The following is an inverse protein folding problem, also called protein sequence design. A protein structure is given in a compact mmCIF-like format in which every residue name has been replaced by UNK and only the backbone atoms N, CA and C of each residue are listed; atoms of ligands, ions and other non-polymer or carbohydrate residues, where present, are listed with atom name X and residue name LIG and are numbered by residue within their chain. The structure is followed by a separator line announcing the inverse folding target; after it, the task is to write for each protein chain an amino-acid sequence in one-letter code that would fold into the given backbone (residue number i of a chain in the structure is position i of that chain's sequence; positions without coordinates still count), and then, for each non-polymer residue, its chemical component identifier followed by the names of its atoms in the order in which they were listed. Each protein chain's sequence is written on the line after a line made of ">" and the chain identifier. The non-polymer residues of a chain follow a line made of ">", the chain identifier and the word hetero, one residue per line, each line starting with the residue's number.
data_IF_686175388892
#
_entry.id   IF_686175388892
#
_cell.length_a   1.000
_cell.length_b   1.000
_cell.length_c   1.000
_cell.angle_alpha   90.00
_cell.angle_beta   90.00
_cell.angle_gamma   90.00
#
_symmetry.space_group_name_H-M   'P 1'
#
loop_
_entity.id
_entity.type
_entity.pdbx_description
1 polymer ?
#
# COMPACT_ATOMS: atom_id res chain seq x y z
N UNK A 1 29.70 -14.61 -3.43
CA UNK A 1 28.94 -14.08 -4.56
C UNK A 1 28.01 -14.02 -3.96
N UNK A 2 27.42 -12.40 -3.45
CA UNK A 2 26.31 -11.36 -2.67
C UNK A 2 24.63 -11.79 -3.16
N UNK A 3 24.20 -12.47 -3.20
CA UNK A 3 22.94 -12.89 -3.12
C UNK A 3 22.05 -11.75 -4.13
N UNK A 4 20.99 -11.83 -4.44
CA UNK A 4 20.60 -10.58 -5.09
C UNK A 4 19.49 -10.11 -4.17
N UNK A 5 18.97 -11.03 -3.23
CA UNK A 5 18.45 -10.43 -1.94
C UNK A 5 18.78 -9.93 -1.40
N UNK A 6 20.57 -10.19 -1.08
CA UNK A 6 20.95 -8.80 0.08
C UNK A 6 21.07 -7.20 -0.65
N UNK A 7 21.44 -7.39 -1.79
CA UNK A 7 21.36 -6.39 -2.64
C UNK A 7 20.20 -5.33 -2.81
N UNK A 8 19.26 -6.29 -2.51
CA UNK A 8 17.86 -5.60 -2.91
C UNK A 8 17.38 -4.57 -1.02
N UNK A 9 18.10 -6.08 -0.28
CA UNK A 9 17.89 -5.73 1.30
C UNK A 9 18.69 -4.12 1.29
N UNK A 10 19.83 -4.28 0.65
CA UNK A 10 20.88 -2.69 0.98
C UNK A 10 20.40 -1.74 0.32
N UNK A 11 19.66 -1.92 -0.51
CA UNK A 11 18.90 -0.93 -1.09
C UNK A 11 17.64 -0.37 -0.28
N UNK A 12 16.98 -1.09 0.15
CA UNK A 12 15.90 -1.14 0.94
C UNK A 12 16.11 -0.21 2.40
N UNK A 13 17.54 -0.46 2.96
CA UNK A 13 17.76 -0.15 4.20
C UNK A 13 18.49 1.51 3.75
N UNK A 14 19.04 1.33 2.77
CA UNK A 14 19.79 2.84 2.23
C UNK A 14 18.41 3.72 1.96
N UNK A 15 17.97 3.48 1.03
CA UNK A 15 16.71 4.04 0.97
C UNK A 15 15.74 4.50 2.08
N UNK A 16 15.60 3.78 3.05
CA UNK A 16 14.97 3.95 4.11
C UNK A 16 16.02 5.13 5.47
N UNK A 17 17.01 4.89 5.11
CA UNK A 17 17.90 5.84 5.96
C UNK A 17 18.60 7.26 5.62
N UNK A 18 17.60 8.11 4.28
CA UNK A 18 18.35 9.32 4.07
C UNK A 18 16.97 9.72 3.23
N UNK A 19 15.83 10.12 3.79
CA UNK A 19 14.69 10.85 3.09
C UNK A 19 15.02 12.42 4.19
N UNK A 20 15.73 12.95 4.53
CA UNK A 20 16.31 14.19 5.10
C UNK A 20 16.34 15.58 3.89
N UNK A 21 16.47 14.75 2.57
CA UNK A 21 16.65 15.01 1.65
C UNK A 21 15.79 15.90 0.79
N UNK A 22 14.54 14.99 0.87
CA UNK A 22 13.37 15.71 0.12
C UNK A 22 12.77 16.86 0.72
N UNK A 23 13.43 17.98 0.26
CA UNK A 23 12.87 19.53 0.70
C UNK A 23 11.65 19.45 0.36
N UNK A 24 10.54 19.69 0.45
CA UNK A 24 9.41 20.00 -0.11
C UNK A 24 9.36 21.44 -0.22
N UNK A 25 8.99 22.44 -1.66
CA UNK A 25 9.57 23.49 -1.68
C UNK A 25 8.83 24.95 -0.54
N UNK A 26 9.19 25.01 0.19
CA UNK A 26 8.73 25.83 1.29
C UNK A 26 7.23 27.43 0.23
N UNK A 27 6.15 27.00 0.74
CA UNK A 27 5.27 28.35 0.00
C UNK A 27 5.61 29.61 0.72
N UNK A 28 5.79 30.40 0.17
CA UNK A 28 6.50 31.88 0.48
C UNK A 28 5.38 32.42 1.23
N UNK A 29 5.95 33.24 2.07
CA UNK A 29 5.03 33.88 3.25
C UNK A 29 4.30 35.12 2.44
N UNK A 30 2.96 35.24 3.39
CA UNK A 30 2.04 36.44 3.24
C UNK A 30 1.81 36.63 4.97
N UNK A 31 2.71 37.97 5.20
CA UNK A 31 2.53 38.12 6.30
C UNK A 31 1.15 39.28 6.80
N UNK A 32 0.53 39.04 7.95
CA UNK A 32 -0.22 40.13 8.28
C UNK A 32 -1.06 39.09 9.81
N UNK A 33 -0.21 39.94 10.64
CA UNK A 33 -0.80 40.23 12.19
C UNK A 33 -2.74 40.46 12.40
N UNK A 34 -3.22 39.75 13.62
CA UNK A 34 -3.56 40.47 14.21
C UNK A 34 -4.58 39.71 15.47
N UNK A 35 -4.94 39.57 16.38
CA UNK A 35 -5.38 38.76 17.77
C UNK A 35 -7.09 38.75 17.58
N UNK A 36 -7.38 37.68 17.68
CA UNK A 36 -8.40 37.53 19.09
C UNK A 36 -8.73 36.16 19.45
N UNK A 37 -8.70 35.88 20.03
CA UNK A 37 -8.99 34.36 21.08
C UNK A 37 -10.37 34.61 20.89
N UNK A 38 -10.71 33.19 20.42
CA UNK A 38 -11.89 32.47 20.34
C UNK A 38 -12.10 30.96 20.76
N UNK A 39 -12.89 30.43 21.54
CA UNK A 39 -12.52 29.42 21.93
C UNK A 39 -12.36 28.21 20.66
N UNK A 40 -11.13 27.69 20.24
CA UNK A 40 -10.92 26.66 19.08
C UNK A 40 -12.10 25.35 19.70
N UNK A 41 -13.11 25.40 19.08
CA UNK A 41 -13.97 24.57 18.83
C UNK A 41 -13.35 23.65 18.27
N UNK A 42 -12.94 22.49 18.88
CA UNK A 42 -12.00 21.54 18.16
C UNK A 42 -12.74 21.06 16.88
N UNK A 43 -11.79 21.33 15.71
CA UNK A 43 -11.73 21.12 14.45
C UNK A 43 -11.33 19.56 14.18
N UNK A 44 -11.94 18.44 14.34
CA UNK A 44 -12.06 16.97 14.55
C UNK A 44 -12.61 16.47 15.01
N UNK A 45 -12.79 15.31 14.45
CA UNK A 45 -13.97 14.41 15.40
C UNK A 45 -14.02 14.35 16.75
N UNK A 46 -15.06 14.28 17.64
CA UNK A 46 -14.96 14.19 18.75
C UNK A 46 -14.78 12.71 19.69
N UNK A 47 -15.37 11.93 18.92
CA UNK A 47 -14.97 10.51 18.55
C UNK A 47 -13.42 10.05 18.80
N UNK A 48 -12.80 11.15 18.47
CA UNK A 48 -11.18 11.02 18.28
C UNK A 48 -10.23 10.97 19.92
N UNK A 49 -11.11 12.26 20.10
CA UNK A 49 -10.41 12.47 21.60
C UNK A 49 -11.11 11.68 23.06
N UNK A 50 -12.66 11.29 22.19
CA UNK A 50 -13.00 10.24 23.03
C UNK A 50 -12.34 9.05 23.45
N UNK A 51 -11.90 8.14 22.09
CA UNK A 51 -11.63 6.80 21.78
C UNK A 51 -10.55 6.98 21.59
N UNK A 52 -9.64 7.89 21.15
CA UNK A 52 -8.00 7.72 20.73
C UNK A 52 -7.95 6.86 19.04
N UNK A 53 -9.04 6.54 18.85
CA UNK A 53 -8.68 5.78 17.64
C UNK A 53 -8.36 6.33 16.20
N UNK A 54 -7.51 5.98 15.79
CA UNK A 54 -7.44 6.28 14.42
C UNK A 54 -8.21 5.51 13.37
N UNK A 55 -8.29 6.51 12.17
CA UNK A 55 -8.57 5.23 11.42
C UNK A 55 -7.34 4.77 10.74
N UNK A 56 -7.93 3.50 9.79
CA UNK A 56 -6.62 2.40 9.26
C UNK A 56 -6.02 3.14 8.34
N UNK A 57 -4.53 2.88 8.00
CA UNK A 57 -3.87 3.34 6.58
C UNK A 57 -4.18 2.37 5.48
N UNK A 58 -4.99 1.70 5.68
CA UNK A 58 -5.06 0.63 4.46
C UNK A 58 -5.80 0.80 3.16
N UNK A 59 -6.76 1.61 3.56
CA UNK A 59 -8.01 1.96 2.51
C UNK A 59 -6.79 2.65 1.19
N UNK A 60 -6.04 3.96 1.90
CA UNK A 60 -5.10 4.70 1.16
C UNK A 60 -4.51 4.10 0.44
N UNK A 61 -3.69 3.05 1.33
CA UNK A 61 -2.21 2.23 0.67
C UNK A 61 -2.83 1.22 -0.17
N UNK A 62 -4.32 1.34 -0.02
CA UNK A 62 -5.08 -0.36 -1.35
C UNK A 62 -5.71 0.36 -2.38
N UNK A 63 -6.05 1.67 -2.18
CA UNK A 63 -6.31 2.85 -3.12
C UNK A 63 -5.05 2.89 -4.54
N UNK A 64 -4.17 3.33 -3.42
CA UNK A 64 -3.13 3.69 -4.51
C UNK A 64 -1.95 1.91 -5.05
N UNK A 65 -2.28 1.26 -4.32
CA UNK A 65 -1.95 -0.41 -5.41
C UNK A 65 -2.77 -0.29 -6.53
N UNK A 66 -4.13 -0.43 -6.06
CA UNK A 66 -5.21 -0.81 -7.21
C UNK A 66 -4.39 0.48 -8.29
N UNK A 67 -4.63 1.78 -8.15
CA UNK A 67 -4.03 2.46 -9.00
C UNK A 67 -2.53 2.07 -9.70
N UNK A 68 -2.06 1.94 -8.51
CA UNK A 68 -0.33 1.12 -9.78
C UNK A 68 -0.83 0.10 -10.44
N UNK A 69 -1.56 -1.24 -10.39
CA UNK A 69 -1.97 -2.39 -10.96
C UNK A 69 -2.55 -1.80 -12.47
N UNK A 70 -3.73 -0.49 -12.28
CA UNK A 70 -4.13 -0.44 -13.40
C UNK A 70 -3.45 0.45 -14.10
N UNK A 71 -2.00 1.27 -13.78
CA UNK A 71 -1.17 1.67 -14.79
C UNK A 71 -0.37 0.93 -15.26
N UNK A 72 -0.12 -0.48 -14.76
CA UNK A 72 0.55 -1.48 -15.33
C UNK A 72 0.26 -2.46 -16.18
N UNK A 73 -1.48 -2.52 -16.29
CA UNK A 73 -2.00 -3.54 -16.74
C UNK A 73 -2.82 -2.17 -18.50
N UNK A 74 -1.83 -1.17 -18.03
CA UNK A 74 -2.68 -0.21 -19.58
C UNK A 74 -1.30 -0.25 -20.77
N UNK A 75 -1.71 -0.82 -21.77
CA UNK A 75 -1.15 -1.26 -23.06
C UNK A 75 -0.28 -0.05 -23.59
N UNK A 76 -0.64 1.29 -23.13
CA UNK A 76 0.54 2.14 -23.79
C UNK A 76 1.51 2.56 -22.62
N UNK A 77 2.61 2.09 -23.11
CA UNK A 77 4.42 2.29 -22.54
C UNK A 77 4.17 1.91 -21.13
N UNK A 78 4.67 0.66 -20.52
CA UNK A 78 4.03 0.59 -19.40
C UNK A 78 5.39 0.56 -18.41
N UNK A 79 4.84 1.97 -17.66
CA UNK A 79 5.76 2.68 -16.73
C UNK A 79 6.57 1.01 -15.24
N UNK A 80 5.79 0.44 -15.39
CA UNK A 80 6.02 -0.38 -14.50
C UNK A 80 6.60 -2.00 -14.78
N UNK A 81 6.63 -2.55 -16.05
CA UNK A 81 7.12 -4.02 -16.55
C UNK A 81 8.22 -3.59 -17.52
N UNK A 82 9.40 -4.28 -17.20
CA UNK A 82 10.55 -3.82 -18.10
C UNK A 82 11.37 -2.76 -18.08
N UNK A 83 11.20 -2.32 -17.33
CA UNK A 83 11.98 -1.08 -16.42
C UNK A 83 12.82 -0.96 -15.07
N UNK A 84 13.51 -0.42 -15.51
CA UNK A 84 14.96 -0.22 -14.32
C UNK A 84 13.83 -0.19 -12.69
N UNK A 85 14.20 -0.81 -11.44
CA UNK A 85 13.85 -0.78 -10.41
C UNK A 85 13.83 0.22 -9.86
N UNK A 86 14.85 1.27 -9.78
CA UNK A 86 14.67 2.96 -9.77
C UNK A 86 13.67 3.38 -10.16
N UNK A 87 13.11 3.21 -11.54
CA UNK A 87 12.29 4.25 -12.26
C UNK A 87 11.05 3.35 -11.57
N UNK A 88 10.29 2.05 -11.79
CA UNK A 88 9.63 1.10 -10.73
C UNK A 88 9.23 2.03 -9.27
N UNK A 89 10.53 2.08 -8.77
CA UNK A 89 10.17 3.05 -7.20
C UNK A 89 9.58 4.36 -7.44
N UNK A 90 10.29 5.51 -8.23
CA UNK A 90 9.84 6.67 -8.39
C UNK A 90 8.56 6.72 -9.19
N UNK A 91 8.38 6.22 -10.38
CA UNK A 91 6.99 5.51 -10.10
C UNK A 91 6.23 5.63 -9.01
N UNK A 92 5.83 4.26 -8.49
CA UNK A 92 5.09 4.12 -7.59
C UNK A 92 5.47 5.17 -5.94
N UNK A 93 6.49 5.51 -5.65
CA UNK A 93 6.23 6.76 -4.70
C UNK A 93 5.37 8.21 -5.41
N UNK A 94 5.38 8.56 -6.64
CA UNK A 94 4.35 9.25 -7.21
C UNK A 94 3.26 9.27 -6.93
N UNK A 95 2.63 7.78 -7.37
CA UNK A 95 1.79 7.00 -7.20
C UNK A 95 0.64 7.23 -5.35
N UNK A 96 1.47 7.20 -4.92
CA UNK A 96 1.54 7.01 -3.70
C UNK A 96 1.44 8.88 -2.81
N UNK A 97 1.87 9.56 -3.33
CA UNK A 97 2.12 10.86 -3.19
C UNK A 97 0.75 11.41 -3.92
N UNK A 98 0.06 11.50 -4.46
CA UNK A 98 -0.95 11.22 -5.43
C UNK A 98 -1.89 10.84 -4.22
N UNK A 99 -2.19 9.98 -4.22
CA UNK A 99 -3.10 9.50 -3.40
C UNK A 99 -3.55 9.73 -1.86
N UNK A 100 -2.13 10.01 -1.34
CA UNK A 100 -1.77 10.79 0.10
C UNK A 100 -2.12 11.88 -0.45
N UNK A 101 -2.01 13.12 -1.08
CA UNK A 101 -2.60 14.73 -1.50
C UNK A 101 -3.79 14.29 -1.33
N UNK A 102 -4.82 13.31 -2.46
CA UNK A 102 -6.00 13.40 -2.75
C UNK A 102 -6.49 13.03 -0.91
N UNK A 103 -6.04 12.30 -0.47
CA UNK A 103 -6.95 11.83 1.22
C UNK A 103 -6.40 12.87 1.95
N UNK A 104 -5.32 13.84 1.55
CA UNK A 104 -5.29 15.48 2.97
C UNK A 104 -6.40 16.01 1.83
N UNK A 105 -6.92 16.42 1.06
CA UNK A 105 -7.76 16.92 0.68
C UNK A 105 -9.01 16.93 1.05
N UNK A 106 -9.21 15.33 0.90
CA UNK A 106 -10.84 15.14 1.78
C UNK A 106 -10.53 15.41 3.22
N UNK A 107 -9.55 15.11 3.63
CA UNK A 107 -9.29 14.86 5.61
C UNK A 107 -9.43 16.52 5.67
N UNK A 108 -9.32 17.13 5.09
CA UNK A 108 -9.68 18.81 5.32
C UNK A 108 -11.22 19.00 5.91
N UNK A 109 -12.24 18.37 5.52
CA UNK A 109 -13.28 18.30 5.61
C UNK A 109 -13.71 17.16 6.72
N UNK A 110 -13.31 16.11 6.87
CA UNK A 110 -13.49 15.30 8.04
C UNK A 110 -12.82 15.53 9.00
N UNK A 111 -11.41 16.43 9.56
CA UNK A 111 -10.27 16.70 10.51
C UNK A 111 -9.57 15.60 10.61
N UNK A 112 -9.62 14.53 9.63
CA UNK A 112 -8.99 13.41 9.42
C UNK A 112 -7.43 13.60 8.74
N UNK A 113 -6.41 14.42 9.24
CA UNK A 113 -5.47 14.53 7.90
C UNK A 113 -4.42 13.49 8.69
N UNK A 114 -3.37 13.33 7.66
CA UNK A 114 -2.32 12.35 7.83
C UNK A 114 -1.45 13.07 8.78
N UNK A 115 -0.82 12.47 9.35
CA UNK A 115 1.07 12.71 9.60
C UNK A 115 2.01 11.99 9.26
N UNK A 116 3.12 13.21 9.17
CA UNK A 116 4.21 12.90 8.34
C UNK A 116 4.50 11.29 8.51
N UNK A 117 4.94 10.70 10.08
CA UNK A 117 4.86 9.29 9.49
C UNK A 117 4.19 8.25 8.86
N UNK A 118 2.62 8.51 9.38
CA UNK A 118 1.60 7.51 8.40
C UNK A 118 1.87 8.07 6.58
N UNK A 119 1.96 8.96 6.17
CA UNK A 119 2.79 9.45 4.83
C UNK A 119 3.82 8.85 4.50
N UNK A 120 4.44 8.94 5.23
CA UNK A 120 6.01 7.87 5.26
C UNK A 120 5.54 6.50 4.84
N UNK A 121 4.93 5.97 6.38
CA UNK A 121 4.26 4.55 6.04
C UNK A 121 3.22 3.73 5.11
N UNK A 122 2.60 5.02 4.66
CA UNK A 122 1.80 4.75 3.38
C UNK A 122 2.38 4.56 1.79
N UNK A 123 3.34 5.45 1.78
CA UNK A 123 4.52 5.61 0.75
C UNK A 123 5.27 4.73 0.73
N UNK A 124 5.85 4.16 1.64
CA UNK A 124 6.91 3.10 2.31
C UNK A 124 6.18 1.78 1.66
N UNK A 125 5.03 1.18 2.21
CA UNK A 125 4.18 0.15 1.64
C UNK A 125 3.44 -0.08 0.30
N UNK A 126 3.36 1.14 -0.33
CA UNK A 126 3.17 1.40 -1.81
C UNK A 126 4.06 1.14 -2.77
N UNK A 127 5.62 1.77 -2.08
CA UNK A 127 6.77 1.61 -3.09
C UNK A 127 7.21 -0.04 -2.52
N UNK A 128 6.94 -0.88 -1.69
CA UNK A 128 7.24 -1.75 -1.19
C UNK A 128 6.55 -2.89 -1.61
N UNK A 129 5.26 -3.02 -2.23
CA UNK A 129 4.28 -3.59 -2.61
C UNK A 129 4.42 -3.84 -4.34
N UNK A 130 4.81 -2.65 -4.94
CA UNK A 130 4.63 -2.70 -6.25
C UNK A 130 6.00 -2.94 -6.97
N UNK A 131 7.26 -2.46 -6.11
CA UNK A 131 8.94 -3.49 -6.28
C UNK A 131 8.78 -4.56 -6.39
N UNK A 132 7.56 -5.65 -5.52
CA UNK A 132 7.30 -7.17 -5.58
C UNK A 132 6.58 -7.42 -6.12
N UNK A 133 5.69 -6.53 -7.11
CA UNK A 133 3.93 -7.28 -7.73
C UNK A 133 4.53 -8.75 -8.28
N UNK A 134 5.26 -8.92 -8.87
CA UNK A 134 5.91 -10.63 -9.74
C UNK A 134 5.67 -11.33 -8.63
N UNK A 135 6.79 -11.37 -7.60
CA UNK A 135 7.31 -12.12 -6.27
C UNK A 135 5.97 -11.92 -5.52
N UNK A 136 4.80 -11.14 -4.81
CA UNK A 136 3.64 -11.39 -4.42
C UNK A 136 2.91 -11.91 -5.28
N UNK A 137 2.49 -11.76 -6.17
CA UNK A 137 1.51 -12.83 -7.49
C UNK A 137 1.72 -13.62 -7.48
N UNK A 138 2.84 -13.67 -7.57
CA UNK A 138 3.10 -15.62 -7.44
C UNK A 138 3.17 -16.04 -6.09
N UNK A 139 3.16 -15.58 -5.07
CA UNK A 139 2.85 -16.22 -3.78
C UNK A 139 1.22 -16.08 -3.43
N UNK A 140 0.52 -15.25 -3.88
CA UNK A 140 -0.97 -15.27 -4.29
C UNK A 140 -1.41 -16.58 -4.86
N UNK A 141 -0.80 -16.78 -5.93
CA UNK A 141 -1.07 -17.95 -7.20
C UNK A 141 -0.69 -19.19 -6.07
N UNK A 142 0.09 -19.07 -5.75
CA UNK A 142 0.78 -20.39 -5.10
C UNK A 142 -0.08 -21.20 -3.74
N UNK A 143 -0.63 -19.76 -3.18
CA UNK A 143 -1.85 -19.67 -1.84
C UNK A 143 -2.80 -20.47 -2.66
N UNK A 144 -3.29 -19.94 -3.18
CA UNK A 144 -4.92 -19.75 -3.84
C UNK A 144 -5.02 -21.42 -4.48
N UNK A 145 -3.87 -21.80 -5.23
CA UNK A 145 -3.85 -23.15 -5.78
C UNK A 145 -3.59 -23.97 -4.83
N UNK A 146 -3.16 -24.31 -3.93
CA UNK A 146 -3.11 -25.37 -2.56
C UNK A 146 -4.43 -25.27 -2.16
N UNK A 147 -5.15 -24.35 -1.92
CA UNK A 147 -6.96 -24.76 -1.44
C UNK A 147 -8.03 -25.13 -2.21
N UNK A 148 -8.09 -26.55 -2.13
CA UNK A 148 -8.86 -27.45 -3.13
C UNK A 148 -10.35 -26.51 -3.17
N UNK A 149 -10.54 -26.12 -1.94
CA UNK A 149 -12.29 -24.97 -2.30
C UNK A 149 -12.21 -24.07 -2.94
N UNK A 150 -10.58 -23.09 -3.64
CA UNK A 150 -11.16 -22.45 -4.24
C UNK A 150 -11.30 -22.74 -5.82
N UNK A 151 -11.06 -23.65 -6.05
CA UNK A 151 -11.24 -24.52 -7.52
C UNK A 151 -12.50 -24.70 -7.67
N UNK A 152 -12.99 -25.89 -6.28
CA UNK A 152 -14.40 -26.28 -6.31
C UNK A 152 -15.12 -25.50 -6.72
N UNK A 153 -15.44 -24.17 -5.49
CA UNK A 153 -16.55 -23.35 -5.76
C UNK A 153 -16.41 -22.02 -6.62
N UNK A 154 -15.14 -22.07 -7.79
CA UNK A 154 -14.77 -21.36 -8.41
C UNK A 154 -14.55 -19.65 -7.83
N UNK A 155 -14.06 -19.68 -6.73
CA UNK A 155 -14.30 -18.15 -5.53
C UNK A 155 -12.89 -17.46 -5.96
N UNK A 156 -11.95 -17.64 -7.67
CA UNK A 156 -10.49 -17.07 -7.93
C UNK A 156 -10.77 -15.55 -7.56
N UNK A 157 -12.19 -14.66 -7.94
CA UNK A 157 -12.32 -13.24 -8.03
C UNK A 157 -12.08 -12.82 -6.96
N UNK A 158 -12.69 -13.12 -6.02
CA UNK A 158 -12.46 -12.68 -4.22
C UNK A 158 -10.94 -12.45 -3.99
N UNK A 159 -10.17 -13.31 -4.44
CA UNK A 159 -8.91 -12.91 -4.12
C UNK A 159 -8.14 -12.06 -5.37
N UNK A 160 -8.73 -11.63 -6.23
CA UNK A 160 -8.31 -10.91 -7.80
C UNK A 160 -7.45 -11.79 -9.08
N UNK A 161 -8.09 -13.11 -8.46
CA UNK A 161 -7.05 -14.15 -9.51
C UNK A 161 -8.27 -14.28 -10.69
N UNK A 162 -7.73 -14.97 -11.53
CA UNK A 162 -8.36 -16.09 -12.56
C UNK A 162 -8.20 -17.44 -12.35
N UNK A 163 -8.71 -17.94 -12.62
CA UNK A 163 -8.84 -19.96 -12.73
C UNK A 163 -6.93 -20.17 -13.86
N UNK A 164 -7.06 -19.51 -14.66
CA UNK A 164 -6.11 -19.27 -15.91
C UNK A 164 -5.64 -18.11 -16.02
N UNK A 165 -4.45 -17.77 -15.00
CA UNK A 165 -3.70 -16.51 -15.27
C UNK A 165 -2.62 -16.07 -16.72
N UNK A 166 -2.97 -15.92 -17.55
CA UNK A 166 -2.59 -15.03 -18.68
C UNK A 166 -2.34 -13.74 -18.40
N UNK A 167 -1.29 -13.33 -18.49
CA UNK A 167 -0.55 -11.78 -18.30
C UNK A 167 -2.02 -10.94 -18.65
N UNK A 168 -2.17 -10.95 -20.38
CA UNK A 168 -3.20 -9.99 -20.89
C UNK A 168 -4.37 -10.38 -20.30
N UNK A 169 -4.75 -11.33 -19.87
CA UNK A 169 -6.22 -11.64 -19.62
C UNK A 169 -6.13 -11.07 -18.09
N UNK A 170 -5.13 -10.82 -16.96
CA UNK A 170 -5.43 -10.51 -15.83
C UNK A 170 -5.11 -8.66 -15.94
N UNK A 171 -4.61 -8.35 -16.68
CA UNK A 171 -4.21 -6.82 -17.38
C UNK A 171 -5.89 -6.57 -17.59
N UNK A 172 -6.21 -6.50 -18.73
CA UNK A 172 -8.16 -6.72 -19.06
C UNK A 172 -8.98 -7.07 -17.83
N UNK A 173 -9.15 -8.22 -16.91
CA UNK A 173 -9.73 -8.13 -15.88
C UNK A 173 -9.48 -6.78 -14.91
N UNK A 174 -8.36 -6.39 -14.77
CA UNK A 174 -7.95 -5.08 -13.60
C UNK A 174 -8.44 -3.98 -14.07
N UNK A 175 -8.50 -3.46 -15.80
CA UNK A 175 -9.26 -2.39 -15.94
C UNK A 175 -10.64 -2.77 -16.32
N UNK A 176 -11.17 -4.19 -16.43
CA UNK A 176 -12.81 -4.11 -16.34
C UNK A 176 -13.45 -4.28 -14.94
N UNK A 177 -13.08 -4.87 -14.06
CA UNK A 177 -13.65 -5.08 -13.03
C UNK A 177 -12.80 -4.26 -12.02
N UNK A 178 -13.27 -3.40 -11.48
CA UNK A 178 -12.77 -2.68 -10.24
C UNK A 178 -13.06 -3.23 -8.83
N UNK A 179 -13.84 -4.55 -8.55
CA UNK A 179 -13.60 -4.90 -7.44
C UNK A 179 -12.62 -6.62 -7.37
N UNK A 180 -12.13 -6.67 -8.77
CA UNK A 180 -11.12 -7.68 -8.87
C UNK A 180 -9.84 -7.04 -8.47
N UNK A 181 -9.32 -5.61 -9.02
CA UNK A 181 -8.29 -4.61 -8.99
C UNK A 181 -8.63 -4.90 -7.72
N UNK A 182 -9.64 -4.67 -6.95
CA UNK A 182 -9.64 -3.91 -5.39
C UNK A 182 -9.18 -5.27 -4.43
N UNK A 183 -9.66 -6.26 -4.82
CA UNK A 183 -9.53 -7.65 -4.25
C UNK A 183 -7.93 -7.83 -4.53
N UNK A 184 -7.51 -7.88 -5.80
CA UNK A 184 -6.26 -8.11 -5.31
C UNK A 184 -5.26 -7.43 -4.89
N UNK A 185 -5.02 -6.01 -4.93
CA UNK A 185 -4.78 -4.86 -4.41
C UNK A 185 -4.32 -5.24 -2.47
N UNK A 186 -5.42 -5.80 -2.38
CA UNK A 186 -6.04 -6.06 -0.66
C UNK A 186 -4.87 -6.82 -0.44
N UNK A 187 -5.22 -8.69 -1.15
CA UNK A 187 -4.48 -9.73 -1.39
C UNK A 187 -2.91 -9.03 -1.09
N UNK A 188 -2.13 -8.84 -2.12
CA UNK A 188 -0.92 -8.08 -2.50
C UNK A 188 -0.41 -7.23 -1.19
N UNK A 189 -1.37 -6.29 -0.36
CA UNK A 189 -0.75 -5.73 0.99
C UNK A 189 -0.51 -6.90 1.81
N UNK A 190 -1.63 -7.67 1.98
CA UNK A 190 -2.05 -8.71 3.55
C UNK A 190 -0.06 -9.24 3.25
N UNK A 191 -0.30 -9.43 2.21
CA UNK A 191 1.37 -10.75 1.65
C UNK A 191 2.31 -9.92 2.08
N UNK A 192 2.59 -8.51 1.77
CA UNK A 192 3.57 -7.55 1.97
C UNK A 192 3.64 -7.66 3.50
N UNK A 193 2.43 -7.33 4.40
CA UNK A 193 2.22 -6.58 5.48
C UNK A 193 3.22 -7.99 6.65
N UNK A 194 3.12 -8.99 5.95
CA UNK A 194 3.04 -10.73 6.77
C UNK A 194 4.32 -10.92 6.32
N UNK A 195 4.44 -10.88 5.03
CA UNK A 195 5.85 -11.81 5.02
C UNK A 195 6.95 -11.18 4.97
N UNK A 196 7.29 -9.46 4.53
CA UNK A 196 7.70 -8.51 4.47
C UNK A 196 7.92 -6.92 5.30
N UNK A 197 7.20 -6.81 5.49
CA UNK A 197 7.06 -5.68 6.60
C UNK A 197 7.24 -6.07 8.22
N UNK A 198 6.19 -6.67 8.69
CA UNK A 198 5.98 -7.53 9.80
C UNK A 198 7.56 -8.28 10.50
N UNK A 199 8.39 -8.79 9.92
CA UNK A 199 9.50 -9.45 10.21
C UNK A 199 10.58 -8.47 9.89
N UNK A 200 10.24 -7.62 9.22
CA UNK A 200 11.77 -6.47 8.76
C UNK A 200 11.36 -5.39 10.03
N UNK A 201 10.63 -5.14 10.16
CA UNK A 201 10.13 -4.33 11.67
C UNK A 201 10.49 -5.18 12.95
N UNK A 202 10.47 -6.42 13.49
CA UNK A 202 10.64 -6.98 14.29
C UNK A 202 12.19 -6.98 14.18
N UNK A 203 12.98 -7.47 13.40
CA UNK A 203 14.24 -7.37 13.00
C UNK A 203 15.23 -5.82 13.43
N UNK A 204 14.33 -4.97 13.31
CA UNK A 204 15.20 -3.50 13.49
C UNK A 204 14.67 -3.30 14.37
N UNK A 205 13.52 -3.91 15.37
CA UNK A 205 13.31 -3.45 16.30
C UNK A 205 12.32 -2.24 16.38
N UNK A 206 11.62 -1.61 15.23
CA UNK A 206 11.01 -0.43 14.80
C UNK A 206 9.64 -0.99 14.98
N UNK A 207 8.62 -0.02 15.23
CA UNK A 207 7.02 0.52 14.85
C UNK A 207 6.77 1.30 13.65
N UNK A 208 5.87 1.16 12.97
CA UNK A 208 5.25 2.08 12.07
C UNK A 208 3.98 2.33 12.46
N UNK A 209 3.06 4.01 12.18
CA UNK A 209 2.05 4.07 12.00
C UNK A 209 1.19 2.88 11.92
N UNK A 210 0.19 2.47 12.63
CA UNK A 210 -1.34 1.46 12.09
C UNK A 210 -0.73 0.17 12.53
N UNK A 211 0.86 -0.31 12.70
CA UNK A 211 1.33 -1.68 12.79
C UNK A 211 1.33 -2.52 11.66
N UNK A 212 1.79 -3.55 11.52
CA UNK A 212 2.05 -4.46 10.38
C UNK A 212 0.69 -5.57 10.39
N UNK A 213 -0.35 -5.24 10.87
CA UNK A 213 -1.85 -5.91 11.29
C UNK A 213 -2.44 -6.33 9.60
N UNK A 214 -3.14 -7.55 9.31
CA UNK A 214 -3.68 -7.09 8.48
C UNK A 214 -5.27 -7.34 8.96
N UNK A 215 -6.21 -6.23 9.06
CA UNK A 215 -7.52 -6.05 9.62
C UNK A 215 -8.20 -5.27 8.45
N UNK A 216 -8.12 -5.78 7.08
CA UNK A 216 -9.19 -5.41 5.92
C UNK A 216 -9.64 -6.37 5.14
N UNK A 217 -8.57 -7.60 5.50
CA UNK A 217 -9.46 -9.05 4.77
C UNK A 217 -10.39 -9.89 5.58
N UNK A 218 -11.57 -10.63 5.06
CA UNK A 218 -12.32 -11.42 5.81
C UNK A 218 -11.39 -12.86 6.03
N UNK A 219 -11.73 -13.57 7.43
CA UNK A 219 -11.01 -14.31 7.72
C UNK A 219 -10.94 -15.56 7.25
N UNK A 220 -11.60 -16.16 6.25
CA UNK A 220 -11.70 -17.11 4.98
C UNK A 220 -10.11 -16.58 3.96
N UNK A 221 -10.17 -15.90 3.46
CA UNK A 221 -9.37 -15.33 2.49
C UNK A 221 -8.42 -15.44 3.60
N UNK A 222 -7.67 -14.82 4.90
CA UNK A 222 -6.87 -14.73 5.60
C UNK A 222 -5.83 -15.83 6.01
N UNK A 223 -7.10 -16.65 5.91
CA UNK A 223 -6.33 -18.14 6.29
C UNK A 223 -5.47 -18.24 4.90
N UNK A 224 -6.32 -18.56 3.70
CA UNK A 224 -5.72 -18.47 2.35
C UNK A 224 -4.35 -18.15 2.51
N UNK A 225 -4.20 -16.62 2.97
CA UNK A 225 -3.18 -16.17 2.29
C UNK A 225 -1.82 -16.52 3.50
N UNK A 226 -2.08 -16.46 4.63
CA UNK A 226 -0.80 -16.38 5.45
C UNK A 226 -0.84 -17.38 6.57
N UNK A 227 -1.18 -18.32 6.09
CA UNK A 227 -1.10 -20.02 6.54
C UNK A 227 -0.69 -20.01 8.05
N UNK A 228 -1.62 -20.25 8.96
CA UNK A 228 -1.60 -20.03 10.19
C UNK A 228 -0.73 -21.60 10.89
N UNK A 229 -0.16 -21.95 9.98
CA UNK A 229 0.03 -23.67 10.09
C UNK A 229 1.41 -23.53 9.11
N UNK A 230 2.82 -23.65 9.87
CA UNK A 230 4.15 -23.99 10.23
C UNK A 230 4.52 -23.48 11.62
#
# INVERSE_FOLDING_TARGET
>A
MISAATILLIILASFLGDISAFTVPSITKVHSQCRRSRSLGATGDPIRAATGIRPSLHPVTINAIAEALRQRAKPSGDPLRGVAPLEIAQTAGKIAIEAIVQRQKTSAQDGMQLTREEEQTIAGRVVGVVMRFDELEGVLRERCQSVGWIAKYQEWSSFGLLAEEEAEAVDEQILMDPLFCMNRAECLLALFLSRVEAPSLLQSKQQVPGGSSVDFIDTDRLEVLLDNYQ
#
